data_IF_885496663646
#
_entry.id   IF_885496663646
#
_cell.length_a   1.000
_cell.length_b   1.000
_cell.length_c   1.000
_cell.angle_alpha   90.00
_cell.angle_beta   90.00
_cell.angle_gamma   90.00
#
_symmetry.space_group_name_H-M   'P 1'
#
loop_
_entity.id
_entity.type
_entity.pdbx_description
1 polymer ?
#
# COMPACT_ATOMS: atom_id res chain seq x y z
N UNK A 1 -57.67 12.74 28.06
CA UNK A 1 -57.06 13.30 27.40
C UNK A 1 -55.40 13.44 26.74
N UNK A 2 -55.19 12.24 25.80
CA UNK A 2 -54.02 12.75 25.43
C UNK A 2 -53.70 13.59 23.99
N UNK A 3 -52.61 14.22 24.12
CA UNK A 3 -51.28 13.73 23.73
C UNK A 3 -50.32 14.36 24.33
N UNK A 4 -48.91 14.27 24.41
CA UNK A 4 -47.88 13.77 23.32
C UNK A 4 -46.86 13.28 23.47
N UNK A 5 -45.83 12.56 22.88
CA UNK A 5 -44.57 11.89 22.78
C UNK A 5 -43.76 12.97 22.18
N UNK A 6 -42.77 12.75 22.84
CA UNK A 6 -40.88 12.72 22.31
C UNK A 6 -40.46 13.87 21.77
N UNK A 7 -38.96 13.78 21.71
CA UNK A 7 -38.17 13.05 21.79
C UNK A 7 -36.97 13.75 22.45
N UNK A 8 -36.47 12.77 23.67
CA UNK A 8 -34.98 13.60 23.97
C UNK A 8 -33.91 12.84 22.63
N UNK A 9 -33.57 14.14 22.64
CA UNK A 9 -31.68 13.83 21.80
C UNK A 9 -30.52 13.25 22.38
N UNK A 10 -30.51 11.88 22.53
CA UNK A 10 -29.36 11.33 23.10
C UNK A 10 -27.92 11.55 22.37
N UNK A 11 -27.47 12.26 21.77
CA UNK A 11 -26.10 12.31 21.38
C UNK A 11 -25.22 11.43 21.89
N UNK A 12 -25.15 10.61 21.81
CA UNK A 12 -24.08 9.70 22.23
C UNK A 12 -22.86 8.95 21.52
N UNK A 13 -21.99 9.73 20.93
CA UNK A 13 -21.13 9.21 19.74
C UNK A 13 -20.10 8.45 20.71
N UNK A 14 -20.14 7.35 20.66
CA UNK A 14 -19.12 5.97 21.29
C UNK A 14 -18.33 6.25 20.80
N UNK A 15 -17.00 6.46 21.34
CA UNK A 15 -15.53 6.87 21.11
C UNK A 15 -15.32 5.52 20.73
N UNK A 16 -14.69 5.97 19.46
CA UNK A 16 -13.78 5.10 18.91
C UNK A 16 -12.08 5.14 19.22
N UNK A 17 -11.58 4.33 20.40
CA UNK A 17 -10.95 4.37 20.70
C UNK A 17 -9.46 3.89 20.10
N UNK A 18 -8.99 4.92 19.32
CA UNK A 18 -7.59 4.27 18.44
C UNK A 18 -6.80 3.83 19.10
N UNK A 19 -6.41 2.74 19.61
CA UNK A 19 -5.25 1.65 20.49
C UNK A 19 -3.83 2.64 19.68
N UNK A 20 -3.42 3.36 20.56
CA UNK A 20 -1.81 4.04 20.26
C UNK A 20 -1.16 2.81 19.16
N UNK A 21 -0.57 3.27 18.18
CA UNK A 21 -0.10 2.34 17.40
C UNK A 21 1.20 1.81 17.68
N UNK A 22 1.28 0.60 18.01
CA UNK A 22 2.74 -0.21 18.68
C UNK A 22 3.37 -0.31 17.41
N UNK A 23 4.63 0.66 17.02
CA UNK A 23 5.00 0.39 15.57
C UNK A 23 6.68 -0.69 16.10
N UNK A 24 5.47 -2.31 16.00
CA UNK A 24 6.88 -2.87 15.64
C UNK A 24 7.78 -2.65 14.60
N UNK A 25 8.88 -3.45 15.01
CA UNK A 25 9.87 -3.03 13.70
C UNK A 25 9.64 -3.94 12.62
N UNK A 26 9.97 -4.32 11.47
CA UNK A 26 10.25 -4.45 10.52
C UNK A 26 11.17 -5.73 10.06
N UNK A 27 10.40 -6.80 10.71
CA UNK A 27 11.29 -7.97 11.10
C UNK A 27 10.81 -8.68 12.22
N UNK A 28 9.97 -8.32 12.67
CA UNK A 28 9.37 -9.55 13.84
C UNK A 28 8.70 -10.57 13.75
N UNK A 29 8.92 -11.59 14.34
CA UNK A 29 8.04 -12.48 14.08
C UNK A 29 6.40 -11.92 14.08
N UNK A 30 5.42 -11.92 13.40
CA UNK A 30 4.19 -10.96 13.94
C UNK A 30 3.32 -12.16 14.09
N UNK A 31 2.78 -12.66 15.39
CA UNK A 31 2.06 -13.66 16.02
C UNK A 31 0.73 -13.38 15.39
N UNK A 32 0.11 -14.68 15.10
CA UNK A 32 -0.90 -15.31 14.46
C UNK A 32 -1.08 -15.11 12.69
N UNK A 33 0.27 -14.57 11.83
CA UNK A 33 0.81 -14.63 10.56
C UNK A 33 1.29 -16.09 10.37
N UNK A 34 0.51 -17.03 9.70
CA UNK A 34 0.97 -18.17 9.53
C UNK A 34 1.72 -18.54 7.81
N UNK A 35 3.34 -18.27 7.65
CA UNK A 35 3.67 -17.92 6.50
C UNK A 35 3.82 -19.75 6.31
N UNK A 36 3.84 -20.07 4.93
CA UNK A 36 4.30 -21.56 4.29
C UNK A 36 5.48 -20.92 3.54
N UNK A 37 6.17 -21.98 3.16
CA UNK A 37 6.92 -21.85 1.38
C UNK A 37 6.50 -21.11 0.68
N UNK A 38 5.09 -20.96 0.26
CA UNK A 38 4.07 -21.11 -1.18
C UNK A 38 4.22 -19.34 -1.43
N UNK A 39 4.09 -19.64 -1.95
CA UNK A 39 4.00 -18.24 -3.36
C UNK A 39 2.70 -17.32 -3.08
N UNK A 40 3.28 -15.75 -2.79
CA UNK A 40 2.14 -14.82 -2.31
C UNK A 40 1.93 -13.84 -2.90
N UNK A 41 1.14 -12.93 -3.04
CA UNK A 41 0.80 -12.27 -3.83
C UNK A 41 1.21 -10.85 -3.22
N UNK A 42 2.52 -10.42 -4.20
CA UNK A 42 3.98 -9.48 -3.33
C UNK A 42 3.18 -8.59 -2.14
N UNK A 43 2.35 -7.87 -1.97
CA UNK A 43 1.36 -7.03 -1.67
C UNK A 43 0.79 -7.55 -0.35
N UNK A 44 0.54 -8.71 -0.12
CA UNK A 44 -0.15 -9.27 0.29
C UNK A 44 0.47 -9.41 1.83
N UNK A 45 1.47 -9.81 2.07
CA UNK A 45 2.03 -10.34 3.27
C UNK A 45 2.17 -8.66 4.21
N UNK A 46 2.71 -7.69 3.51
CA UNK A 46 2.89 -6.51 4.16
C UNK A 46 2.03 -6.00 4.98
N UNK A 47 0.32 -6.23 3.75
CA UNK A 47 -0.87 -5.99 4.45
C UNK A 47 -1.45 -6.75 5.51
N UNK A 48 -0.84 -8.00 5.58
CA UNK A 48 -1.69 -8.57 6.32
C UNK A 48 -0.56 -8.24 7.90
N UNK A 49 0.70 -7.79 7.87
CA UNK A 49 1.23 -7.72 9.33
C UNK A 49 1.08 -6.23 9.65
N UNK A 50 0.29 -5.50 9.21
CA UNK A 50 -0.06 -4.12 9.41
C UNK A 50 -1.38 -4.73 9.87
N UNK A 51 -2.53 -4.79 9.20
CA UNK A 51 -3.29 -5.13 9.77
C UNK A 51 -3.60 -6.07 10.94
N UNK A 52 -2.76 -7.53 11.32
CA UNK A 52 -2.31 -7.90 12.59
C UNK A 52 -1.68 -7.12 13.50
N UNK A 53 -0.95 -6.21 13.71
CA UNK A 53 -0.23 -5.25 14.54
C UNK A 53 -1.18 -3.88 14.92
N UNK A 54 -2.19 -3.31 13.67
CA UNK A 54 -3.41 -2.84 14.58
C UNK A 54 -4.42 -3.42 14.93
N UNK A 55 -4.78 -4.44 14.57
CA UNK A 55 -6.13 -5.61 14.72
C UNK A 55 -5.70 -6.85 15.87
N UNK A 56 -5.66 -5.96 16.71
CA UNK A 56 -5.77 -6.72 18.51
C UNK A 56 -6.53 -8.02 18.47
N UNK A 57 -7.75 -8.05 17.57
CA UNK A 57 -9.43 -8.42 17.65
C UNK A 57 -9.19 -10.07 16.64
N UNK A 58 -8.28 -9.55 15.48
CA UNK A 58 -7.86 -10.52 14.63
C UNK A 58 -6.78 -11.87 15.36
N UNK A 59 -6.98 -13.16 15.67
CA UNK A 59 -6.15 -13.60 16.44
C UNK A 59 -5.32 -14.31 15.65
N UNK A 60 -6.07 -15.15 13.85
CA UNK A 60 -4.89 -15.51 12.87
C UNK A 60 -5.47 -15.67 11.00
N UNK A 61 -4.10 -15.11 10.68
CA UNK A 61 -4.61 -14.86 9.46
C UNK A 61 -3.60 -16.49 8.69
N UNK A 62 -4.49 -17.05 7.59
CA UNK A 62 -3.91 -18.24 6.37
C UNK A 62 -3.88 -17.45 5.10
N UNK A 63 -2.99 -17.55 4.67
CA UNK A 63 -3.17 -17.63 3.49
C UNK A 63 -2.83 -18.53 2.54
N UNK A 64 -4.45 -18.78 2.05
CA UNK A 64 -4.88 -19.71 1.02
C UNK A 64 -3.87 -19.77 -0.60
N UNK A 65 -5.17 -20.65 -1.51
CA UNK A 65 -4.76 -20.95 -2.14
C UNK A 65 -4.47 -19.78 -3.27
N UNK A 66 -3.41 -19.60 -4.20
CA UNK A 66 -3.04 -18.83 -5.31
C UNK A 66 -3.87 -19.53 -6.49
N UNK A 67 -4.24 -18.47 -7.24
CA UNK A 67 -4.87 -18.91 -8.78
C UNK A 67 -4.96 -17.21 -9.41
N UNK A 68 -5.42 -17.59 -10.85
CA UNK A 68 -5.57 -16.46 -11.62
C UNK A 68 -6.84 -16.09 -11.75
N UNK A 69 -7.26 -15.16 -12.37
CA UNK A 69 -8.73 -14.30 -12.71
C UNK A 69 -8.42 -13.93 -14.23
N UNK A 70 -9.41 -14.00 -15.03
CA UNK A 70 -9.38 -13.61 -15.86
C UNK A 70 -9.18 -12.02 -16.64
N UNK A 71 -10.13 -11.45 -15.38
CA UNK A 71 -9.47 -9.93 -15.50
C UNK A 71 -8.45 -9.22 -14.71
N UNK A 72 -7.80 -8.32 -15.29
CA UNK A 72 -6.66 -7.50 -14.48
C UNK A 72 -7.37 -6.71 -13.64
N UNK A 73 -6.84 -6.42 -12.43
CA UNK A 73 -7.34 -5.34 -11.39
C UNK A 73 -5.98 -4.28 -11.50
N UNK A 74 -5.64 -3.19 -11.52
CA UNK A 74 -4.86 -2.16 -10.62
C UNK A 74 -4.14 -2.32 -9.74
N UNK A 75 -4.92 -2.42 -8.77
CA UNK A 75 -5.20 -2.38 -7.35
C UNK A 75 -5.24 -3.48 -6.49
N UNK A 76 -3.83 -3.53 -5.44
CA UNK A 76 -4.45 -4.68 -4.56
C UNK A 76 -5.91 -4.14 -3.62
N UNK A 77 -6.89 -5.54 -3.53
CA UNK A 77 -8.14 -5.22 -2.86
C UNK A 77 -8.18 -6.99 -1.97
N UNK A 78 -8.87 -6.53 -1.03
CA UNK A 78 -9.30 -7.80 0.13
C UNK A 78 -10.56 -7.57 0.15
N UNK A 79 -11.56 -8.68 -0.15
CA UNK A 79 -12.82 -8.44 0.32
C UNK A 79 -13.03 -10.08 0.68
N UNK A 80 -13.94 -9.83 1.77
CA UNK A 80 -15.06 -10.98 2.39
C UNK A 80 -15.66 -11.56 1.54
N UNK A 81 -15.69 -12.93 1.35
CA UNK A 81 -16.42 -13.49 0.26
C UNK A 81 -17.15 -14.65 0.66
N UNK A 82 -17.30 -15.75 2.07
CA UNK A 82 -17.72 -16.70 2.51
C UNK A 82 -17.40 -16.56 3.98
N UNK A 83 -18.26 -17.15 4.91
CA UNK A 83 -18.02 -17.31 6.24
C UNK A 83 -17.28 -18.20 6.14
N UNK A 84 -16.31 -18.46 7.33
CA UNK A 84 -15.61 -19.60 7.77
C UNK A 84 -15.64 -20.29 9.10
N UNK A 85 -15.28 -21.40 9.76
CA UNK A 85 -15.08 -21.61 11.42
C UNK A 85 -14.56 -20.72 12.43
N UNK A 86 -15.21 -20.05 12.30
CA UNK A 86 -14.32 -19.24 13.64
C UNK A 86 -13.61 -18.02 12.94
N UNK A 87 -14.23 -17.33 11.89
CA UNK A 87 -14.17 -16.32 11.11
C UNK A 87 -14.65 -16.23 9.74
N UNK A 88 -13.79 -16.00 8.98
CA UNK A 88 -14.22 -15.60 7.64
C UNK A 88 -13.21 -15.76 6.57
N UNK A 89 -13.57 -15.98 4.86
CA UNK A 89 -12.74 -16.41 3.51
C UNK A 89 -12.62 -15.38 3.13
N UNK A 90 -11.69 -14.85 2.30
CA UNK A 90 -11.09 -13.13 1.96
C UNK A 90 -10.74 -13.60 0.80
N UNK A 91 -10.68 -13.02 -0.14
CA UNK A 91 -10.38 -13.19 -1.53
C UNK A 91 -9.32 -11.76 -2.13
N UNK A 92 -7.76 -11.82 -1.73
CA UNK A 92 -6.86 -10.81 -1.58
C UNK A 92 -6.60 -11.10 -3.53
N UNK A 93 -6.54 -9.71 -4.25
CA UNK A 93 -6.50 -9.34 -5.79
C UNK A 93 -5.51 -8.65 -5.70
N UNK A 94 -4.46 -8.79 -6.53
CA UNK A 94 -3.55 -7.86 -7.85
C UNK A 94 -3.26 -8.32 -8.67
N UNK A 95 -3.73 -7.46 -9.78
CA UNK A 95 -3.32 -7.75 -11.12
C UNK A 95 -4.51 -8.56 -11.61
N UNK A 96 -3.65 -9.89 -12.59
CA UNK A 96 -4.77 -11.18 -12.72
C UNK A 96 -4.19 -12.46 -11.43
N UNK A 97 -3.59 -11.86 -10.29
CA UNK A 97 -3.43 -12.61 -9.20
C UNK A 97 -5.11 -12.80 -8.16
N UNK A 98 -5.29 -13.67 -7.55
CA UNK A 98 -6.40 -14.17 -6.69
C UNK A 98 -5.97 -14.94 -5.78
N UNK A 99 -5.42 -14.65 -4.54
CA UNK A 99 -5.36 -15.37 -3.31
C UNK A 99 -6.62 -15.60 -2.21
N UNK A 100 -6.86 -16.60 -1.85
CA UNK A 100 -7.40 -17.00 -0.46
C UNK A 100 -7.00 -16.56 0.40
N UNK A 101 -7.54 -15.68 1.47
CA UNK A 101 -7.37 -15.38 2.97
C UNK A 101 -7.95 -15.95 3.90
N UNK A 102 -7.75 -16.64 4.85
CA UNK A 102 -9.01 -17.09 5.97
C UNK A 102 -8.11 -16.58 7.23
N UNK A 103 -9.22 -15.46 7.61
CA UNK A 103 -9.40 -14.67 8.73
C UNK A 103 -9.93 -15.52 10.01
N UNK A 104 -9.19 -16.01 10.95
CA UNK A 104 -9.96 -16.04 12.28
C UNK A 104 -10.46 -14.63 13.41
N UNK A 105 -11.06 -14.61 13.66
CA UNK A 105 -11.72 -13.29 14.19
C UNK A 105 -13.30 -13.17 15.19
N UNK A 106 -13.55 -12.29 15.99
CA UNK A 106 -14.87 -12.62 16.80
C UNK A 106 -15.32 -11.28 16.08
N UNK A 107 -14.37 -10.54 15.06
CA UNK A 107 -15.46 -9.47 14.16
C UNK A 107 -16.85 -10.37 13.40
N UNK A 108 -17.86 -9.14 13.26
CA UNK A 108 -18.49 -9.07 12.15
C UNK A 108 -17.98 -8.99 11.23
N UNK A 109 -18.84 -9.53 10.43
CA UNK A 109 -18.78 -9.62 8.87
C UNK A 109 -18.52 -7.76 8.46
N UNK A 110 -19.71 -6.81 8.60
CA UNK A 110 -18.92 -5.46 8.58
C UNK A 110 -18.23 -4.70 8.77
N UNK A 111 -17.97 -5.22 10.20
CA UNK A 111 -16.58 -4.76 10.97
C UNK A 111 -15.47 -5.43 9.82
N UNK A 112 -15.19 -6.22 9.48
CA UNK A 112 -14.10 -6.97 9.13
C UNK A 112 -14.52 -6.28 7.76
N UNK A 113 -14.83 -5.88 7.03
CA UNK A 113 -15.25 -5.35 5.81
C UNK A 113 -15.24 -3.91 5.72
N UNK A 114 -15.13 -3.24 6.89
CA UNK A 114 -14.91 -1.83 7.13
C UNK A 114 -13.64 -1.30 7.31
N UNK A 115 -13.30 -2.35 7.99
CA UNK A 115 -11.60 -2.12 8.32
C UNK A 115 -10.61 -2.72 7.25
N UNK A 116 -10.82 -3.81 6.31
CA UNK A 116 -10.76 -3.88 4.78
C UNK A 116 -10.48 -2.80 3.90
N UNK A 117 -11.70 -1.97 3.99
CA UNK A 117 -12.36 -0.83 3.23
C UNK A 117 -11.29 0.57 3.36
N UNK A 118 -10.93 0.57 5.00
CA UNK A 118 -10.10 1.35 5.49
C UNK A 118 -8.80 1.78 4.64
N UNK A 119 -8.36 0.82 4.73
CA UNK A 119 -7.19 0.41 4.96
C UNK A 119 -6.74 0.03 2.82
N UNK A 120 -8.01 0.12 2.48
CA UNK A 120 -7.19 0.22 0.62
C UNK A 120 -7.01 1.85 0.61
N UNK A 121 -8.11 2.69 1.54
CA UNK A 121 -8.04 4.20 1.44
C UNK A 121 -6.69 5.32 1.45
N UNK A 122 -5.86 4.35 2.42
CA UNK A 122 -4.33 4.43 2.44
C UNK A 122 -3.62 4.04 1.59
N UNK A 123 -3.60 3.08 0.98
CA UNK A 123 -2.83 2.49 -0.18
C UNK A 123 -3.35 3.87 -1.74
N UNK A 124 -4.49 4.26 -1.72
CA UNK A 124 -4.91 5.46 -3.12
C UNK A 124 -4.30 6.50 -2.60
N UNK A 125 -3.36 7.14 -1.63
CA UNK A 125 -2.47 8.17 -1.33
C UNK A 125 -1.10 8.22 -1.50
N UNK A 126 -0.67 7.50 -0.79
CA UNK A 126 0.93 6.69 -1.22
C UNK A 126 1.19 6.68 -2.35
N UNK A 127 0.32 5.61 -3.19
CA UNK A 127 0.49 5.45 -4.84
C UNK A 127 0.70 6.30 -5.18
N UNK A 128 -0.24 7.47 -5.52
CA UNK A 128 -0.31 8.44 -5.87
C UNK A 128 0.98 9.38 -5.80
N UNK A 129 1.69 9.22 -4.67
CA UNK A 129 3.24 10.31 -4.08
C UNK A 129 4.00 9.85 -4.67
N UNK A 130 4.23 7.94 -4.28
CA UNK A 130 5.64 7.30 -5.06
C UNK A 130 5.97 7.77 -6.39
N UNK A 131 4.65 7.09 -7.36
CA UNK A 131 5.27 7.13 -8.61
C UNK A 131 5.29 9.33 -9.11
N UNK A 132 4.42 9.98 -8.54
CA UNK A 132 4.88 11.04 -9.26
C UNK A 132 6.33 11.55 -8.78
N UNK A 133 6.63 10.94 -7.46
CA UNK A 133 7.69 11.28 -7.04
C UNK A 133 9.27 11.14 -7.14
N UNK A 134 8.89 9.73 -8.23
CA UNK A 134 9.80 8.64 -9.26
C UNK A 134 10.34 9.36 -10.03
N UNK A 135 8.89 10.18 -10.89
CA UNK A 135 9.51 10.60 -12.14
C UNK A 135 9.65 11.98 -11.81
N UNK A 136 9.64 12.85 -10.78
CA UNK A 136 10.46 13.89 -10.68
C UNK A 136 11.87 13.52 -10.59
N UNK A 137 12.50 12.93 -9.67
CA UNK A 137 13.47 12.18 -9.41
C UNK A 137 14.22 12.28 -10.78
N UNK A 138 13.67 11.29 -11.63
CA UNK A 138 14.14 10.89 -12.98
C UNK A 138 14.45 11.97 -14.27
N UNK A 139 13.31 12.89 -13.77
CA UNK A 139 13.31 13.91 -14.74
C UNK A 139 14.89 15.09 -14.30
N UNK A 140 14.47 15.30 -13.16
CA UNK A 140 15.51 16.37 -12.21
C UNK A 140 17.08 15.58 -12.55
N UNK A 141 17.33 14.04 -12.54
CA UNK A 141 18.64 13.37 -12.51
C UNK A 141 19.32 14.01 -14.14
N UNK A 142 18.01 13.50 -15.00
CA UNK A 142 18.55 13.74 -16.55
C UNK A 142 18.77 15.20 -16.95
N UNK A 143 18.35 16.37 -15.72
CA UNK A 143 18.62 16.62 -16.23
C UNK A 143 20.31 17.93 -15.92
N UNK A 144 20.14 17.13 -15.06
CA UNK A 144 21.65 17.43 -14.33
C UNK A 144 22.80 16.48 -14.95
N UNK A 145 22.33 15.59 -15.63
CA UNK A 145 23.10 14.58 -16.70
C UNK A 145 23.61 15.99 -17.99
N UNK A 146 22.56 15.97 -18.84
CA UNK A 146 21.80 17.27 -19.99
C UNK A 146 23.27 18.19 -19.31
N UNK A 147 23.02 19.07 -17.95
CA UNK A 147 23.81 20.14 -17.88
C UNK A 147 25.03 19.93 -17.68
N UNK A 148 25.14 18.64 -16.96
CA UNK A 148 26.86 18.29 -17.20
C UNK A 148 27.49 18.46 -18.55
N UNK A 149 26.86 17.76 -19.61
CA UNK A 149 27.05 17.27 -21.25
C UNK A 149 27.05 18.47 -21.98
N UNK A 150 26.51 19.59 -21.50
CA UNK A 150 26.38 20.91 -22.13
C UNK A 150 27.81 21.96 -21.51
N UNK A 151 28.10 21.41 -20.28
CA UNK A 151 29.58 22.36 -19.34
C UNK A 151 30.73 21.41 -20.41
N UNK A 152 30.74 20.60 -20.62
CA UNK A 152 31.84 19.56 -21.16
C UNK A 152 31.78 19.69 -22.81
N UNK A 153 30.76 20.16 -23.26
CA UNK A 153 31.05 20.28 -25.14
C UNK A 153 31.43 22.15 -24.94
N UNK A 154 31.02 22.82 -24.18
CA UNK A 154 31.67 24.00 -24.39
C UNK A 154 32.66 24.21 -23.59
N UNK A 155 33.21 23.58 -22.88
CA UNK A 155 34.77 23.43 -22.59
C UNK A 155 35.36 23.09 -23.73
N UNK A 156 35.22 21.98 -24.39
CA UNK A 156 36.02 21.55 -25.81
C UNK A 156 35.74 22.31 -26.42
N UNK A 157 34.56 23.34 -26.96
CA UNK A 157 34.72 24.30 -28.35
C UNK A 157 35.76 25.21 -27.83
N UNK A 158 36.11 25.18 -26.65
CA UNK A 158 36.83 26.80 -26.28
C UNK A 158 38.09 26.13 -25.89
N UNK A 159 38.05 25.16 -25.85
CA UNK A 159 39.59 24.40 -26.17
C UNK A 159 40.24 24.38 -27.75
N UNK A 160 39.04 23.80 -28.10
CA UNK A 160 39.40 23.31 -30.13
C UNK A 160 39.25 25.32 -30.72
N UNK A 161 38.34 26.14 -30.14
CA UNK A 161 38.57 27.65 -30.62
C UNK A 161 40.24 28.27 -30.50
N UNK A 162 41.14 27.62 -29.33
CA UNK A 162 42.23 28.58 -28.65
C UNK A 162 43.12 27.89 -29.59
N UNK A 163 43.00 26.27 -29.63
CA UNK A 163 43.82 25.85 -30.56
C UNK A 163 44.25 26.30 -31.89
N UNK A 164 43.12 26.62 -32.45
CA UNK A 164 42.62 27.19 -33.63
C UNK A 164 43.23 28.89 -33.69
N UNK A 165 43.00 29.27 -32.90
CA UNK A 165 43.32 30.74 -33.05
C UNK A 165 45.49 30.74 -33.14
N UNK A 166 46.03 29.87 -31.87
CA UNK A 166 47.00 29.70 -31.88
C UNK A 166 48.09 28.90 -32.92
N UNK A 167 47.09 28.01 -34.07
CA UNK A 167 47.45 27.51 -35.14
C UNK A 167 47.97 28.48 -36.39
N UNK A 168 46.93 30.06 -36.12
CA UNK A 168 47.52 31.11 -36.74
C UNK A 168 48.27 32.23 -36.78
N UNK A 169 48.92 31.64 -35.55
CA UNK A 169 50.41 33.01 -35.34
C UNK A 169 51.51 31.63 -35.02
N UNK A 170 51.41 30.60 -36.08
CA UNK A 170 52.54 29.44 -36.19
C UNK A 170 52.56 29.67 -37.86
#
# INVERSE_FOLDING_TARGET
MFPSRAPLLFAGFRGFVFPLLSARAFGSKTPGLVLNHSTHIPCLIPFLRRLLDEQSLIKKVVPGRLSRSRGSIDRFTVRVTSDSLGGFKCLAREGTLVQEVFFSTPLSREELEGILQEKRKDNRTSRREGKGEERRKQKALKRLELERELRDATSQMQRAEIRRVLALYK
#
